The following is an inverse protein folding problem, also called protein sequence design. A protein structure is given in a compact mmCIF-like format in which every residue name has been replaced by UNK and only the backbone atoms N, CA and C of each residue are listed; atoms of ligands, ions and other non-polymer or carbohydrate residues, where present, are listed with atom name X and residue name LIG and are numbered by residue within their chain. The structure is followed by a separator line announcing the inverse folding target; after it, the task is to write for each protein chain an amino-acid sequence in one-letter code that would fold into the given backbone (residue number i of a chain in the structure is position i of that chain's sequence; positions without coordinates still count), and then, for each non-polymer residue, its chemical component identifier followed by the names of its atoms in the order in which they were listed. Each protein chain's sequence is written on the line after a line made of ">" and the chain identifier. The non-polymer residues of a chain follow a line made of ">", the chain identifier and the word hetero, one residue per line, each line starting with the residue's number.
data_IF_947908822843
#
_entry.id   IF_947908822843
#
_cell.length_a   1.000
_cell.length_b   1.000
_cell.length_c   1.000
_cell.angle_alpha   90.00
_cell.angle_beta   90.00
_cell.angle_gamma   90.00
#
_symmetry.space_group_name_H-M   'P 1'
#
loop_
_entity.id
_entity.type
_entity.pdbx_description
1 polymer ?
#
# COMPACT_ATOMS: atom_id res chain seq x y z
N UNK A 1 22.11 22.28 -55.99
CA UNK A 1 22.13 21.45 -54.84
C UNK A 1 21.14 21.90 -53.95
N UNK A 2 20.21 21.51 -53.25
CA UNK A 2 19.21 21.47 -52.73
C UNK A 2 19.33 21.22 -51.11
N UNK A 3 19.63 21.38 -50.08
CA UNK A 3 20.33 20.41 -49.06
C UNK A 3 18.55 20.83 -48.35
N UNK A 4 17.90 19.21 -48.44
CA UNK A 4 16.62 19.30 -47.21
C UNK A 4 16.81 18.97 -46.28
N UNK A 5 16.37 19.61 -45.22
CA UNK A 5 16.30 19.88 -43.71
C UNK A 5 15.53 19.15 -43.28
N UNK A 6 15.76 17.88 -42.78
CA UNK A 6 14.18 17.43 -42.25
C UNK A 6 13.89 17.66 -40.53
N UNK A 7 12.93 18.07 -40.24
CA UNK A 7 13.19 18.06 -39.03
C UNK A 7 12.26 16.91 -38.29
N UNK A 8 12.88 16.62 -37.21
CA UNK A 8 12.69 15.52 -36.39
C UNK A 8 11.86 16.38 -35.43
N UNK A 9 10.24 15.78 -35.61
CA UNK A 9 9.45 16.37 -34.32
C UNK A 9 9.50 15.12 -33.39
N UNK A 10 10.34 15.43 -32.00
CA UNK A 10 9.83 14.64 -30.85
C UNK A 10 8.96 15.10 -30.37
N UNK A 11 7.52 13.78 -30.73
CA UNK A 11 6.49 14.37 -29.91
C UNK A 11 6.77 13.27 -28.16
N UNK A 12 6.74 14.60 -27.59
CA UNK A 12 6.95 14.77 -26.00
C UNK A 12 5.61 14.23 -25.53
N UNK A 13 5.26 12.73 -25.67
CA UNK A 13 4.19 12.45 -24.61
C UNK A 13 3.77 12.93 -23.47
N UNK A 14 3.38 14.10 -23.14
CA UNK A 14 2.79 14.23 -21.75
C UNK A 14 1.89 13.04 -20.99
N UNK A 15 2.80 12.48 -20.23
CA UNK A 15 1.59 11.25 -19.55
C UNK A 15 1.55 12.48 -18.26
N UNK A 16 -0.05 12.84 -18.46
CA UNK A 16 -0.66 13.86 -17.58
C UNK A 16 -1.32 12.21 -16.67
N UNK A 17 -0.40 12.73 -15.19
CA UNK A 17 -1.07 11.59 -14.49
C UNK A 17 -2.42 12.40 -14.19
N UNK A 18 -3.26 10.88 -14.70
CA UNK A 18 -4.83 10.71 -14.25
C UNK A 18 -5.17 10.72 -12.95
N UNK A 19 -5.34 11.66 -11.83
CA UNK A 19 -5.24 11.45 -10.29
C UNK A 19 -6.61 10.18 -10.42
N UNK A 20 -6.10 8.99 -9.48
CA UNK A 20 -7.26 8.39 -8.85
C UNK A 20 -7.66 6.65 -9.52
N UNK A 21 -6.46 6.67 -10.50
CA UNK A 21 -6.89 5.58 -11.19
C UNK A 21 -6.20 3.98 -10.74
N UNK A 22 -7.02 3.33 -9.92
CA UNK A 22 -6.58 2.01 -9.09
C UNK A 22 -5.40 1.53 -10.04
N UNK A 23 -4.23 0.89 -9.72
CA UNK A 23 -3.19 0.02 -10.47
C UNK A 23 -3.77 -0.97 -10.45
N UNK A 24 -3.91 -1.35 -11.86
CA UNK A 24 -4.08 -3.08 -12.35
C UNK A 24 -3.18 -3.84 -11.33
N UNK A 25 -3.93 -5.18 -11.42
CA UNK A 25 -3.00 -6.44 -11.25
C UNK A 25 -2.31 -6.71 -12.47
N UNK A 26 -0.97 -7.14 -12.02
CA UNK A 26 0.32 -7.33 -12.98
C UNK A 26 0.79 -5.95 -13.51
N UNK A 27 0.54 -4.69 -13.02
CA UNK A 27 1.46 -3.49 -12.84
C UNK A 27 2.49 -3.54 -11.71
N UNK A 28 3.34 -2.49 -11.91
CA UNK A 28 4.78 -2.16 -10.89
C UNK A 28 3.32 -1.32 -9.65
N UNK A 29 3.83 -1.74 -8.87
CA UNK A 29 3.30 -1.19 -7.45
C UNK A 29 3.13 -0.02 -7.61
N UNK A 30 2.92 1.63 -7.30
CA UNK A 30 2.88 2.61 -7.28
C UNK A 30 3.91 3.13 -6.12
N UNK A 31 5.28 3.88 -6.42
CA UNK A 31 6.39 4.14 -5.39
C UNK A 31 6.05 4.95 -4.08
N UNK A 32 6.35 4.75 -3.33
CA UNK A 32 6.09 5.36 -1.98
C UNK A 32 7.52 5.95 -1.37
N UNK A 33 7.50 6.69 -0.43
CA UNK A 33 8.47 7.24 0.55
C UNK A 33 7.76 8.16 1.52
N UNK A 34 7.08 7.56 2.71
CA UNK A 34 6.85 7.84 4.04
C UNK A 34 7.65 7.37 5.24
N UNK A 35 7.29 8.29 6.80
CA UNK A 35 7.75 8.17 7.40
C UNK A 35 7.05 7.10 8.50
N UNK A 36 7.47 5.82 9.27
CA UNK A 36 6.42 5.35 10.14
C UNK A 36 6.35 5.98 11.43
N UNK A 37 5.74 5.23 12.29
CA UNK A 37 5.28 5.41 13.54
C UNK A 37 6.51 5.82 14.58
N UNK A 38 7.79 5.85 14.27
CA UNK A 38 9.24 6.27 14.98
C UNK A 38 9.75 6.73 14.22
N UNK A 39 9.01 7.74 12.98
CA UNK A 39 9.86 8.59 11.84
C UNK A 39 10.89 8.17 10.96
N UNK A 40 10.91 6.67 11.00
CA UNK A 40 11.86 6.49 10.17
C UNK A 40 11.48 6.42 8.59
N UNK A 41 12.05 6.60 7.77
CA UNK A 41 11.87 6.43 6.13
C UNK A 41 12.02 5.27 5.99
N UNK A 42 10.50 5.04 4.95
CA UNK A 42 10.47 3.60 4.16
C UNK A 42 10.23 4.22 2.78
N UNK A 43 10.84 3.21 2.26
CA UNK A 43 10.65 3.26 0.66
C UNK A 43 10.04 1.87 0.25
N UNK A 44 9.21 1.74 -1.04
CA UNK A 44 8.64 0.60 -1.40
C UNK A 44 9.71 -0.51 -1.61
N UNK A 45 10.72 0.32 -1.97
CA UNK A 45 12.13 -0.29 -2.64
C UNK A 45 12.93 -1.71 -1.19
N UNK A 46 12.72 -0.72 -0.74
CA UNK A 46 12.99 -1.63 0.96
C UNK A 46 12.70 -2.79 1.31
N UNK A 47 11.31 -3.00 0.78
CA UNK A 47 10.57 -4.24 0.55
C UNK A 47 10.57 -5.44 -0.93
N UNK A 48 11.55 -5.33 -1.69
CA UNK A 48 11.67 -6.10 -2.71
C UNK A 48 12.61 -7.16 -2.27
N UNK A 49 12.21 -8.37 -2.63
CA UNK A 49 12.55 -9.64 -2.20
C UNK A 49 11.52 -10.27 -1.22
N UNK A 50 10.39 -9.40 -1.09
CA UNK A 50 9.67 -9.82 -0.55
C UNK A 50 8.36 -9.63 -0.07
N UNK A 51 7.52 -10.77 -0.08
CA UNK A 51 6.29 -10.62 -0.01
C UNK A 51 5.76 -9.16 0.90
N UNK A 52 4.59 -8.85 -0.21
CA UNK A 52 4.19 -7.21 1.22
C UNK A 52 2.68 -7.02 1.08
N UNK A 53 1.99 -7.18 2.49
CA UNK A 53 0.54 -6.97 2.00
C UNK A 53 0.66 -5.17 2.68
N UNK A 54 0.72 -4.07 1.56
CA UNK A 54 -0.01 -3.05 2.28
C UNK A 54 -2.05 -2.87 2.04
N UNK A 55 -2.14 -2.42 3.64
CA UNK A 55 -3.41 -2.33 3.92
C UNK A 55 -3.67 -0.88 3.91
N UNK A 56 -4.71 -0.21 3.27
CA UNK A 56 -5.25 1.62 3.63
C UNK A 56 -6.51 1.26 4.62
N UNK A 57 -6.39 2.27 5.48
CA UNK A 57 -7.21 2.57 6.07
C UNK A 57 -7.69 3.93 6.09
N UNK A 58 -8.96 4.20 6.90
CA UNK A 58 -9.37 5.14 6.80
C UNK A 58 -8.44 6.25 7.93
N UNK A 59 -8.35 5.54 9.45
CA UNK A 59 -8.38 6.93 9.88
C UNK A 59 -7.86 5.67 11.88
N UNK A 60 -6.90 6.38 12.11
CA UNK A 60 -6.46 5.78 13.41
C UNK A 60 -7.66 5.64 14.70
N UNK A 61 -6.94 4.62 15.13
CA UNK A 61 -8.22 4.62 16.72
C UNK A 61 -9.69 4.50 16.56
N UNK A 62 -10.09 4.57 15.08
CA UNK A 62 -11.76 4.20 14.94
C UNK A 62 -12.09 2.61 14.81
N UNK A 63 -13.28 1.94 15.64
CA UNK A 63 -13.00 0.64 15.43
C UNK A 63 -13.05 -0.32 14.06
N UNK A 64 -13.30 0.08 13.58
CA UNK A 64 -12.65 -0.93 12.28
C UNK A 64 -11.44 -0.70 12.22
N UNK A 65 -10.82 0.23 11.69
CA UNK A 65 -9.31 0.25 11.96
C UNK A 65 -8.61 -0.37 13.29
N UNK A 66 -8.72 -0.13 14.77
CA UNK A 66 -8.59 -1.08 15.47
C UNK A 66 -8.48 -2.51 15.53
N UNK A 67 -9.37 -3.02 14.76
CA UNK A 67 -9.88 -4.59 14.58
C UNK A 67 -9.41 -4.93 13.68
N UNK A 68 -8.92 -4.20 12.37
CA UNK A 68 -8.14 -4.69 11.30
C UNK A 68 -6.65 -5.04 12.16
N UNK A 69 -5.57 -4.00 12.40
CA UNK A 69 -4.53 -4.05 12.81
C UNK A 69 -4.32 -4.66 13.88
N UNK A 70 -5.29 -5.06 14.44
CA UNK A 70 -5.49 -5.78 16.30
C UNK A 70 -5.44 -7.66 15.48
N UNK A 71 -6.12 -7.76 14.03
CA UNK A 71 -6.16 -9.21 13.71
C UNK A 71 -4.63 -9.12 12.67
N UNK A 72 -4.12 -8.33 12.25
CA UNK A 72 -2.94 -8.18 11.39
C UNK A 72 -2.07 -8.19 12.57
N UNK A 73 -1.76 -7.83 13.71
CA UNK A 73 -1.10 -7.91 14.98
C UNK A 73 -0.89 -9.45 15.34
N UNK A 74 -2.22 -9.82 15.68
CA UNK A 74 -2.40 -10.78 16.35
C UNK A 74 -2.20 -12.57 15.05
N UNK A 75 -2.00 -12.35 14.17
CA UNK A 75 -1.28 -13.36 12.46
C UNK A 75 -0.10 -12.56 12.35
N UNK A 76 0.74 -12.01 13.12
CA UNK A 76 1.88 -11.24 12.25
C UNK A 76 3.14 -12.21 12.37
N UNK A 77 3.06 -13.38 12.85
CA UNK A 77 3.96 -14.32 13.06
C UNK A 77 3.82 -15.84 12.07
N UNK A 78 2.50 -15.49 11.33
CA UNK A 78 2.33 -16.36 9.84
C UNK A 78 2.47 -15.89 9.26
N UNK A 79 2.59 -14.44 9.19
CA UNK A 79 2.93 -13.37 7.50
C UNK A 79 4.24 -13.92 7.79
N UNK A 80 5.40 -13.51 9.18
CA UNK A 80 7.01 -13.61 8.83
C UNK A 80 7.32 -14.64 8.79
N UNK A 81 6.41 -16.32 9.44
CA UNK A 81 6.95 -17.81 8.64
C UNK A 81 6.94 -17.69 7.23
N UNK A 82 5.66 -17.25 6.28
CA UNK A 82 5.58 -17.51 5.00
C UNK A 82 6.39 -16.35 3.99
N UNK A 83 6.89 -15.33 5.02
CA UNK A 83 8.57 -14.29 4.21
C UNK A 83 7.29 -13.61 3.78
N UNK A 84 6.55 -12.95 4.60
CA UNK A 84 5.62 -12.15 4.07
C UNK A 84 5.90 -10.54 5.21
N UNK A 85 5.41 -9.19 5.01
CA UNK A 85 5.46 -8.22 5.64
C UNK A 85 4.16 -7.72 5.45
N UNK A 86 3.75 -6.96 6.49
CA UNK A 86 2.30 -6.35 6.48
C UNK A 86 3.03 -4.92 6.78
N UNK A 87 1.93 -3.73 5.83
CA UNK A 87 2.27 -2.34 6.20
C UNK A 87 0.87 -2.13 5.79
N UNK A 88 0.82 -0.79 6.98
CA UNK A 88 -0.33 -0.29 7.29
C UNK A 88 -0.23 1.34 6.23
N UNK A 89 -0.89 2.28 5.87
CA UNK A 89 -1.38 3.20 5.48
C UNK A 89 -2.59 4.07 5.46
N UNK A 90 -2.38 5.36 6.41
CA UNK A 90 -3.19 5.95 6.08
C UNK A 90 -3.13 7.73 6.31
N UNK A 91 -3.83 8.55 6.29
CA UNK A 91 -3.58 10.04 6.10
C UNK A 91 -3.50 10.89 7.62
N UNK A 92 -3.04 10.12 9.15
CA UNK A 92 -2.72 10.16 10.09
C UNK A 92 -0.93 10.54 9.75
N UNK A 93 -1.02 11.32 10.85
CA UNK A 93 0.69 12.14 11.09
C UNK A 93 1.28 10.52 11.79
N UNK A 94 3.03 11.01 11.65
CA UNK A 94 3.35 10.49 12.56
C UNK A 94 3.41 9.81 14.27
N UNK A 95 2.99 11.42 14.79
CA UNK A 95 2.35 10.98 16.02
C UNK A 95 1.24 10.43 16.58
N UNK A 96 -0.11 10.83 15.36
CA UNK A 96 -1.25 9.51 15.57
C UNK A 96 -0.56 8.28 15.67
N UNK A 97 -0.01 7.97 14.92
CA UNK A 97 0.70 6.37 14.16
C UNK A 97 1.17 6.35 15.60
N UNK A 98 2.19 6.46 15.95
CA UNK A 98 2.63 6.37 17.49
C UNK A 98 2.22 6.18 18.59
N UNK A 99 0.99 6.97 18.94
CA UNK A 99 0.01 6.82 19.75
C UNK A 99 -0.95 5.06 19.44
N UNK A 100 -1.34 5.31 18.10
CA UNK A 100 -2.05 4.26 17.91
C UNK A 100 -1.53 2.59 18.14
N UNK A 101 -0.31 2.67 17.41
CA UNK A 101 0.87 1.49 17.91
C UNK A 101 1.28 1.06 19.06
N UNK A 102 1.87 2.34 19.88
CA UNK A 102 2.11 2.12 21.18
C UNK A 102 0.75 1.46 22.11
N UNK A 103 0.33 2.05 21.61
CA UNK A 103 -1.52 1.71 22.50
C UNK A 103 -2.32 0.08 22.44
N UNK A 104 -1.78 -0.17 20.82
CA UNK A 104 -2.44 -1.69 21.20
C UNK A 104 -1.37 -2.82 20.32
N UNK A 105 0.08 -2.21 20.59
CA UNK A 105 1.34 -2.85 20.27
C UNK A 105 1.62 -3.45 18.98
N UNK A 106 1.40 -2.60 18.01
CA UNK A 106 1.33 -3.06 16.48
C UNK A 106 3.11 -3.76 16.11
N UNK A 107 3.21 -4.93 16.02
CA UNK A 107 4.70 -4.73 16.06
C UNK A 107 4.82 -4.73 14.10
N UNK A 108 4.27 -4.27 13.44
CA UNK A 108 4.72 -3.95 11.91
C UNK A 108 4.88 -2.54 11.88
N UNK A 109 4.65 -1.81 10.30
CA UNK A 109 5.18 -0.46 9.95
C UNK A 109 3.61 -0.10 9.58
N UNK A 110 3.34 1.13 10.08
CA UNK A 110 2.50 1.91 9.77
C UNK A 110 3.17 3.40 9.34
N UNK A 111 2.43 3.82 8.21
CA UNK A 111 2.79 4.84 7.17
C UNK A 111 2.25 5.88 7.36
N UNK A 112 2.18 6.92 7.51
CA UNK A 112 2.31 8.89 7.37
C UNK A 112 1.59 8.91 5.81
N UNK A 113 0.67 9.21 5.28
CA UNK A 113 0.45 9.59 3.65
C UNK A 113 -0.59 10.90 4.20
N UNK A 114 0.51 11.78 5.16
CA UNK A 114 -0.10 13.26 5.66
C UNK A 114 -0.67 13.82 4.01
N UNK A 115 -0.42 13.78 3.17
CA UNK A 115 -0.59 14.70 1.77
C UNK A 115 -2.05 13.73 1.14
N UNK A 116 -1.88 12.51 1.36
CA UNK A 116 -2.83 11.76 0.53
C UNK A 116 -2.20 11.24 -1.21
N UNK A 117 -0.91 11.73 -0.95
CA UNK A 117 0.00 11.23 -2.11
C UNK A 117 -0.22 9.94 -2.60
N UNK A 118 0.09 8.84 -1.71
CA UNK A 118 -0.23 7.37 -2.01
C UNK A 118 -0.75 6.68 -2.03
N UNK A 119 -2.05 7.58 -1.26
CA UNK A 119 -3.34 6.78 -1.12
C UNK A 119 -4.02 7.43 -2.69
N UNK A 120 -3.61 8.69 -3.38
CA UNK A 120 -4.47 8.61 -4.28
C UNK A 120 -3.53 8.38 -5.46
N UNK A 121 -2.21 7.71 -5.53
CA UNK A 121 -1.61 7.12 -6.41
C UNK A 121 -1.99 5.08 -6.83
N UNK A 122 -2.26 5.23 -5.50
CA UNK A 122 -3.34 3.54 -5.97
C UNK A 122 -4.55 3.96 -5.88
N UNK A 123 -5.00 4.86 -5.86
CA UNK A 123 -6.67 4.98 -6.40
C UNK A 123 -7.71 4.83 -5.36
N UNK A 124 -6.88 4.64 -3.42
CA UNK A 124 -7.99 5.06 -2.50
C UNK A 124 -8.34 5.92 -1.67
N UNK A 125 -7.79 7.60 -2.53
CA UNK A 125 -8.01 8.52 -1.79
C UNK A 125 -9.56 8.80 -1.96
N UNK A 126 -9.96 9.35 -1.10
CA UNK A 126 -11.11 9.56 -0.56
C UNK A 126 -11.68 11.30 -0.46
N UNK A 127 -12.00 12.38 -1.04
CA UNK A 127 -11.81 13.79 -1.17
C UNK A 127 -13.21 13.98 -0.50
N UNK A 128 -13.61 14.21 0.81
CA UNK A 128 -15.05 14.95 1.12
C UNK A 128 -14.89 16.21 0.90
N UNK A 129 -14.02 17.22 0.20
CA UNK A 129 -14.02 18.42 0.66
C UNK A 129 -13.10 19.33 1.96
N UNK A 130 -13.66 18.65 2.87
CA UNK A 130 -13.21 19.13 4.48
C UNK A 130 -12.32 18.51 4.70
N UNK A 131 -12.81 16.75 4.39
CA UNK A 131 -11.96 15.33 4.87
C UNK A 131 -11.35 14.67 3.92
N UNK A 132 -10.10 14.52 3.88
CA UNK A 132 -9.56 13.47 3.53
C UNK A 132 -8.78 12.24 4.07
N UNK A 133 -9.56 11.21 3.34
CA UNK A 133 -9.04 9.60 4.34
C UNK A 133 -8.81 8.66 3.14
N UNK A 134 -7.95 7.81 2.95
CA UNK A 134 -7.89 6.51 2.29
C UNK A 134 -9.26 5.50 2.65
N UNK A 135 -9.69 5.32 1.79
CA UNK A 135 -10.80 4.18 1.78
C UNK A 135 -9.98 2.59 2.15
N UNK A 136 -10.86 1.77 2.96
CA UNK A 136 -10.80 0.30 3.24
C UNK A 136 -10.16 -0.31 2.47
N UNK A 137 -8.86 -0.46 1.14
CA UNK A 137 -8.55 -1.30 0.27
C UNK A 137 -6.97 -2.03 0.49
N UNK A 138 -6.70 -3.21 0.06
CA UNK A 138 -5.73 -3.68 0.25
C UNK A 138 -4.99 -4.15 -1.07
N UNK A 139 -3.36 -4.44 -1.41
CA UNK A 139 -2.78 -4.80 -2.05
C UNK A 139 -1.43 -5.56 -1.35
N UNK A 140 -1.81 -6.79 -2.43
CA UNK A 140 -0.63 -7.96 -2.50
C UNK A 140 0.40 -7.69 -3.39
N UNK A 141 1.31 -7.43 -3.28
CA UNK A 141 2.69 -7.27 -4.27
C UNK A 141 3.53 -8.01 -3.87
N UNK A 142 4.18 -8.56 -4.64
CA UNK A 142 5.19 -10.05 -4.51
C UNK A 142 6.57 -9.29 -5.09
N UNK A 143 7.36 -10.05 -4.81
CA UNK A 143 8.76 -9.81 -4.51
C UNK A 143 9.46 -8.78 -5.42
N UNK A 144 9.09 -8.83 -6.60
CA UNK A 144 9.38 -8.18 -7.94
C UNK A 144 8.52 -6.64 -8.22
N UNK A 145 7.47 -6.45 -6.42
CA UNK A 145 7.26 -5.15 -6.36
C UNK A 145 5.86 -5.19 -7.38
N UNK A 146 5.67 -6.26 -8.53
CA UNK A 146 4.06 -6.24 -8.80
C UNK A 146 3.28 -6.20 -8.47
N UNK A 147 1.85 -5.69 -8.52
CA UNK A 147 0.59 -5.94 -7.77
C UNK A 147 0.19 -7.56 -8.31
N UNK A 148 -0.22 -8.02 -7.36
CA UNK A 148 -0.41 -9.46 -7.88
C UNK A 148 -2.16 -9.54 -7.03
N UNK A 149 -2.47 -8.95 -6.45
CA UNK A 149 -4.00 -9.19 -5.78
C UNK A 149 -4.35 -7.77 -5.33
N UNK A 150 -5.81 -7.36 -5.44
CA UNK A 150 -6.22 -6.03 -4.97
C UNK A 150 -7.45 -6.33 -4.08
N UNK A 151 -7.95 -5.82 -3.12
CA UNK A 151 -8.82 -6.30 -2.35
C UNK A 151 -10.07 -4.48 -1.97
N UNK A 152 -11.29 -4.89 -3.19
CA UNK A 152 -11.87 -3.43 -3.30
C UNK A 152 -12.75 -3.06 -1.72
N UNK A 153 -13.11 -4.22 -1.28
CA UNK A 153 -14.40 -3.95 0.06
C UNK A 153 -13.66 -5.40 0.74
N UNK A 154 -12.99 -4.50 1.79
CA UNK A 154 -12.43 -4.92 2.89
C UNK A 154 -13.30 -5.43 4.18
N UNK A 155 -13.60 -6.48 4.93
CA UNK A 155 -13.70 -6.83 5.81
C UNK A 155 -13.31 -6.85 7.09
N UNK A 156 -13.14 -5.64 8.09
CA UNK A 156 -12.49 -5.96 9.03
C UNK A 156 -12.01 -7.08 9.98
N UNK A 157 -12.78 -7.64 10.20
CA UNK A 157 -13.14 -8.98 10.70
C UNK A 157 -12.47 -10.33 10.35
N UNK A 158 -12.81 -10.65 8.88
CA UNK A 158 -12.57 -11.50 7.75
C UNK A 158 -11.30 -11.29 7.02
N UNK A 159 -10.42 -10.21 7.26
CA UNK A 159 -9.69 -9.78 5.97
C UNK A 159 -7.97 -10.49 6.34
N UNK A 160 -7.90 -10.16 7.65
CA UNK A 160 -6.38 -10.68 7.73
C UNK A 160 -6.28 -12.14 7.33
N UNK A 161 -7.50 -12.92 7.54
CA UNK A 161 -7.45 -14.79 7.28
C UNK A 161 -7.58 -14.86 5.68
N UNK A 162 -8.46 -13.84 5.31
CA UNK A 162 -7.90 -13.70 3.59
C UNK A 162 -6.82 -13.92 2.45
N UNK A 163 -6.08 -12.62 3.44
CA UNK A 163 -4.55 -11.74 3.01
C UNK A 163 -3.54 -13.18 2.71
N UNK A 164 -3.90 -14.11 4.30
CA UNK A 164 -2.89 -15.32 4.86
C UNK A 164 -3.15 -16.58 4.05
N UNK A 165 -4.55 -16.78 3.42
CA UNK A 165 -4.69 -17.80 2.85
C UNK A 165 -4.53 -17.38 0.98
N UNK A 166 -4.37 -16.88 0.42
CA UNK A 166 -4.19 -15.76 -0.77
C UNK A 166 -2.74 -16.05 -0.95
N UNK A 167 -1.66 -15.68 -0.20
CA UNK A 167 -0.02 -16.13 0.33
C UNK A 167 0.33 -16.70 0.34
N UNK A 168 -0.50 -18.08 0.95
CA UNK A 168 0.03 -19.29 1.14
C UNK A 168 -0.03 -19.66 -0.20
N UNK A 169 -1.57 -19.51 -0.86
CA UNK A 169 -1.89 -20.55 -2.31
C UNK A 169 -0.96 -20.05 -3.41
N UNK A 170 -0.70 -18.42 -3.54
CA UNK A 170 -0.02 -17.41 -4.51
C UNK A 170 1.49 -18.44 -4.27
N UNK A 171 1.88 -19.08 -2.88
CA UNK A 171 3.28 -19.16 -3.14
C UNK A 171 3.72 -20.54 -3.21
N UNK A 172 2.23 -21.48 -2.75
CA UNK A 172 2.55 -23.15 -3.32
C UNK A 172 2.81 -23.04 -4.84
N UNK A 173 1.97 -22.27 -5.21
CA UNK A 173 2.18 -22.13 -7.00
C UNK A 173 3.50 -21.70 -7.30
N UNK A 174 4.23 -20.77 -6.67
CA UNK A 174 5.54 -20.99 -7.26
C UNK A 174 6.55 -21.83 -6.96
N UNK A 175 5.89 -23.02 -6.01
CA UNK A 175 7.14 -23.90 -5.88
C UNK A 175 6.94 -24.59 -6.43
N UNK A 176 6.23 -25.06 -8.01
CA UNK A 176 5.81 -26.29 -8.47
C UNK A 176 6.59 -26.05 -9.74
#
# INVERSE_FOLDING_TARGET
>A
MKTLFTLLLTTFSSFGAIAGETPAVGEPAPGFRMQDQNGQWHDLQDYRGTWLAVYFYPKDQTPGCTTEACNFRDNIFAFKAIGAEVVGISLDDVESHKEFSDKYKLPFVILADEGGVTADAYGVLRDYKLIKIASRQSFLINPEGVIVKHYEDVDPDTHTQEVLSDLETMMSALQK
#
